data_IF_551251485927
#
_entry.id   IF_551251485927
#
_cell.length_a   1.000
_cell.length_b   1.000
_cell.length_c   1.000
_cell.angle_alpha   90.00
_cell.angle_beta   90.00
_cell.angle_gamma   90.00
#
_symmetry.space_group_name_H-M   'P 1'
#
loop_
_entity.id
_entity.type
_entity.pdbx_description
1 polymer ?
#
# COMPACT_ATOMS: atom_id res chain seq x y z
N UNK A 1 -45.21 10.51 96.44
CA UNK A 1 -44.88 10.59 95.21
C UNK A 1 -44.32 11.25 94.37
N UNK A 2 -43.30 11.16 94.11
CA UNK A 2 -41.87 11.36 93.41
C UNK A 2 -42.57 11.44 92.15
N UNK A 3 -41.45 13.27 91.51
CA UNK A 3 -41.84 13.75 90.33
C UNK A 3 -40.87 13.96 89.96
N UNK A 4 -39.65 13.21 89.15
CA UNK A 4 -37.84 13.89 88.74
C UNK A 4 -38.23 14.54 87.24
N UNK A 5 -38.35 15.47 87.30
CA UNK A 5 -38.55 16.09 85.58
C UNK A 5 -36.49 15.48 85.00
N UNK A 6 -36.83 14.51 83.92
CA UNK A 6 -35.75 14.74 83.63
C UNK A 6 -35.28 15.87 82.59
N UNK A 7 -34.53 15.83 82.59
CA UNK A 7 -33.52 17.32 81.75
C UNK A 7 -33.25 15.93 80.02
N UNK A 8 -33.47 16.41 79.22
CA UNK A 8 -33.26 16.26 77.74
C UNK A 8 -31.66 16.71 77.62
N UNK A 9 -30.67 16.55 77.67
CA UNK A 9 -29.51 16.85 76.91
C UNK A 9 -29.54 16.10 75.36
N UNK A 10 -30.23 17.30 74.71
CA UNK A 10 -30.08 16.68 73.20
C UNK A 10 -28.41 16.23 72.30
N UNK A 11 -27.90 15.68 72.30
CA UNK A 11 -26.35 15.68 72.08
C UNK A 11 -26.41 15.63 70.67
N UNK A 12 -26.07 16.73 69.74
CA UNK A 12 -25.90 17.11 68.16
C UNK A 12 -25.11 16.14 67.75
N UNK A 13 -24.73 15.22 67.70
CA UNK A 13 -23.68 13.98 67.13
C UNK A 13 -23.46 14.89 65.31
N UNK A 14 -22.67 15.99 65.43
CA UNK A 14 -21.93 16.33 64.33
C UNK A 14 -21.24 15.33 63.11
N UNK A 15 -22.62 14.87 62.14
CA UNK A 15 -21.80 13.62 61.18
C UNK A 15 -21.03 14.01 60.33
N UNK A 16 -19.91 14.47 59.92
CA UNK A 16 -18.59 14.81 58.77
C UNK A 16 -18.80 13.64 57.91
N UNK A 17 -20.44 13.90 57.06
CA UNK A 17 -20.32 13.03 55.41
C UNK A 17 -18.52 13.50 54.72
N UNK A 18 -17.73 12.89 55.17
CA UNK A 18 -16.39 12.72 54.37
C UNK A 18 -16.39 12.73 53.08
N UNK A 19 -16.74 13.69 52.26
CA UNK A 19 -16.62 13.66 50.56
C UNK A 19 -15.42 12.40 50.23
N UNK A 20 -15.99 11.45 49.54
CA UNK A 20 -15.23 10.88 49.21
C UNK A 20 -14.05 11.85 48.30
N UNK A 21 -13.02 10.84 48.50
CA UNK A 21 -11.37 11.29 47.54
C UNK A 21 -11.51 10.57 46.89
N UNK A 22 -12.06 10.43 45.59
CA UNK A 22 -12.05 9.51 44.12
C UNK A 22 -11.05 10.27 42.99
N UNK A 23 -9.88 9.92 42.18
CA UNK A 23 -9.20 10.42 41.57
C UNK A 23 -10.17 9.59 39.85
N UNK A 24 -10.50 10.42 39.04
CA UNK A 24 -11.13 9.96 37.77
C UNK A 24 -10.67 11.13 36.74
N UNK A 25 -10.26 10.46 35.91
CA UNK A 25 -10.57 11.17 34.37
C UNK A 25 -11.17 10.90 33.04
N UNK A 26 -11.25 11.90 32.21
CA UNK A 26 -11.30 11.32 30.67
C UNK A 26 -10.75 12.00 29.68
N UNK A 27 -10.45 11.25 28.82
CA UNK A 27 -9.54 11.66 27.66
C UNK A 27 -10.92 12.13 26.21
N UNK A 28 -10.82 13.29 25.45
CA UNK A 28 -11.76 13.57 24.61
C UNK A 28 -11.23 12.58 23.35
N UNK A 29 -10.31 12.14 22.93
CA UNK A 29 -9.86 11.01 22.15
C UNK A 29 -8.99 10.27 22.40
N UNK A 30 -9.16 8.96 22.20
CA UNK A 30 -8.35 8.07 22.42
C UNK A 30 -7.69 7.29 21.44
N UNK A 31 -7.69 7.35 20.49
CA UNK A 31 -6.85 6.63 19.19
C UNK A 31 -6.81 7.88 18.05
N UNK A 32 -5.72 7.95 17.41
CA UNK A 32 -5.26 8.74 16.31
C UNK A 32 -4.33 8.38 15.72
N UNK A 33 -3.50 8.90 14.32
CA UNK A 33 -3.53 7.97 13.46
C UNK A 33 -1.63 9.66 13.46
N UNK A 34 -0.71 8.72 13.16
CA UNK A 34 0.51 9.70 13.39
C UNK A 34 0.91 10.40 14.26
N UNK A 35 0.01 11.62 14.96
CA UNK A 35 0.28 12.83 15.71
C UNK A 35 -1.37 12.70 16.57
N UNK A 36 -1.41 12.85 17.58
CA UNK A 36 -2.85 12.81 18.10
C UNK A 36 -2.81 14.48 19.15
N UNK A 37 -3.74 15.14 19.36
CA UNK A 37 -3.89 16.03 20.27
C UNK A 37 -5.40 15.74 21.04
N UNK A 38 -4.69 15.81 22.58
CA UNK A 38 -5.69 14.88 23.15
C UNK A 38 -6.03 16.40 24.44
N UNK A 39 -7.33 16.95 24.33
CA UNK A 39 -7.93 17.49 25.67
C UNK A 39 -8.75 16.52 26.99
N UNK A 40 -7.73 15.98 27.73
CA UNK A 40 -7.79 15.69 28.96
C UNK A 40 -8.80 16.30 30.00
N UNK A 41 -9.88 15.74 30.46
CA UNK A 41 -10.49 15.64 31.66
C UNK A 41 -10.77 15.65 33.12
N UNK A 42 -10.02 15.86 34.28
CA UNK A 42 -10.38 15.90 35.24
C UNK A 42 -12.35 15.71 36.27
N UNK A 43 -12.15 14.20 36.52
CA UNK A 43 -13.46 14.49 36.78
C UNK A 43 -13.86 13.71 38.35
N UNK A 44 -12.37 14.43 39.30
CA UNK A 44 -12.14 14.01 40.55
C UNK A 44 -13.26 14.29 41.60
N UNK A 45 -13.59 13.80 41.90
CA UNK A 45 -14.53 14.02 43.16
C UNK A 45 -13.82 14.28 44.50
N UNK A 46 -13.69 15.25 45.37
CA UNK A 46 -13.49 15.70 46.44
C UNK A 46 -13.51 17.80 46.33
N UNK A 47 -13.52 17.38 47.77
CA UNK A 47 -13.26 18.64 48.68
C UNK A 47 -11.95 19.33 48.89
N UNK A 48 -11.71 20.56 48.71
CA UNK A 48 -9.54 20.48 48.89
C UNK A 48 -9.19 20.20 48.00
N UNK A 49 -8.92 19.95 46.13
CA UNK A 49 -7.70 19.69 45.40
C UNK A 49 -7.10 21.46 45.36
N UNK A 50 -5.78 20.77 45.45
CA UNK A 50 -4.42 21.41 45.55
C UNK A 50 -4.10 21.76 44.33
N UNK A 51 -3.78 20.34 43.89
CA UNK A 51 -2.45 20.26 42.88
C UNK A 51 -3.01 19.39 41.97
N UNK A 52 -2.66 18.83 40.44
CA UNK A 52 -2.89 18.14 39.32
C UNK A 52 -1.43 17.51 38.93
N UNK A 53 -1.11 16.65 38.93
CA UNK A 53 0.19 16.22 38.31
C UNK A 53 -0.21 15.05 37.03
N UNK A 54 -0.39 15.58 35.88
CA UNK A 54 -0.85 14.48 34.76
C UNK A 54 0.79 13.69 34.26
N UNK A 55 0.73 12.63 33.98
CA UNK A 55 1.91 11.88 33.43
C UNK A 55 1.44 11.57 31.98
N UNK A 56 1.27 11.63 30.67
CA UNK A 56 0.85 11.14 29.51
C UNK A 56 1.77 10.03 29.16
N UNK A 57 2.87 9.62 29.63
CA UNK A 57 2.99 8.23 29.27
C UNK A 57 4.19 8.47 28.14
N UNK A 58 4.89 9.51 27.71
CA UNK A 58 6.05 10.25 26.59
C UNK A 58 6.88 10.42 27.57
N UNK A 59 7.01 10.74 28.78
CA UNK A 59 8.16 11.34 29.96
C UNK A 59 7.88 13.16 29.61
N UNK A 60 6.72 13.43 29.32
CA UNK A 60 6.12 15.13 29.36
C UNK A 60 4.77 14.97 30.59
N UNK A 61 4.83 15.97 31.49
CA UNK A 61 3.89 15.78 32.56
C UNK A 61 2.79 17.26 32.48
N UNK A 62 2.04 17.33 32.99
CA UNK A 62 0.84 19.06 33.11
C UNK A 62 0.68 18.72 34.53
N UNK A 63 0.34 20.30 34.95
CA UNK A 63 0.21 20.51 36.26
C UNK A 63 -1.42 21.16 36.37
N UNK A 64 -1.77 21.50 35.20
CA UNK A 64 -3.02 22.24 34.86
C UNK A 64 -4.11 20.80 34.90
N UNK A 65 -5.44 21.62 35.62
CA UNK A 65 -6.67 20.63 36.00
C UNK A 65 -7.14 20.05 34.57
N UNK A 66 -7.25 20.65 33.16
CA UNK A 66 -8.03 20.13 32.08
C UNK A 66 -6.64 20.47 31.43
N UNK A 67 -5.43 19.55 30.60
CA UNK A 67 -4.30 19.70 30.12
C UNK A 67 -4.84 19.82 28.44
N UNK A 68 -4.66 19.92 27.59
CA UNK A 68 -4.36 19.80 26.09
C UNK A 68 -2.70 19.10 26.13
N UNK A 69 -2.65 17.84 25.44
CA UNK A 69 -1.45 17.12 25.03
C UNK A 69 -1.75 16.76 23.90
N UNK A 70 -0.17 16.29 23.11
CA UNK A 70 0.31 17.09 22.32
C UNK A 70 0.64 15.39 21.80
N UNK A 71 0.56 13.97 21.08
CA UNK A 71 1.39 13.28 21.04
C UNK A 71 1.71 13.06 19.63
N UNK A 72 3.36 13.20 19.33
CA UNK A 72 3.73 13.56 17.72
C UNK A 72 4.05 12.09 17.28
N UNK A 73 4.32 11.09 18.04
CA UNK A 73 4.57 10.03 17.78
C UNK A 73 3.72 9.01 17.49
N UNK A 74 3.75 7.58 17.32
CA UNK A 74 2.60 6.77 17.01
C UNK A 74 3.56 5.58 18.72
N UNK A 75 2.61 4.66 19.26
CA UNK A 75 2.75 4.37 20.35
C UNK A 75 1.88 4.55 21.32
N UNK A 76 1.49 3.74 22.46
CA UNK A 76 0.57 3.70 23.18
C UNK A 76 0.72 3.82 24.59
N UNK A 77 0.44 4.84 25.06
CA UNK A 77 0.26 5.96 26.17
C UNK A 77 -0.58 5.54 27.53
N UNK A 78 0.56 5.41 28.18
CA UNK A 78 -0.29 4.93 29.47
C UNK A 78 -0.17 6.31 30.22
N UNK A 79 -1.32 6.90 30.77
CA UNK A 79 -1.79 7.77 31.14
C UNK A 79 -2.12 7.95 32.72
N UNK A 80 -1.35 8.90 33.72
CA UNK A 80 -1.46 8.81 35.25
C UNK A 80 -2.13 10.20 35.46
N UNK A 81 -3.45 10.61 36.60
CA UNK A 81 -3.47 11.39 36.93
C UNK A 81 -3.23 11.59 38.90
N UNK A 82 -2.62 12.25 39.51
CA UNK A 82 -1.91 12.15 40.48
C UNK A 82 -2.71 13.72 41.40
N UNK A 83 -3.52 13.07 41.91
CA UNK A 83 -3.73 14.39 42.42
C UNK A 83 -3.33 14.94 44.26
N UNK A 84 -3.01 15.95 44.71
CA UNK A 84 -2.87 16.32 46.11
C UNK A 84 -4.30 17.12 46.57
N UNK A 85 -4.83 16.59 47.63
CA UNK A 85 -5.70 17.28 48.18
C UNK A 85 -5.36 17.90 49.90
N UNK A 86 -5.98 18.49 50.14
CA UNK A 86 -6.18 18.92 51.58
C UNK A 86 -7.62 18.83 52.41
N UNK A 87 -7.31 18.13 53.39
CA UNK A 87 -8.80 18.17 54.43
C UNK A 87 -8.24 18.44 55.99
N UNK A 88 -8.56 19.91 55.86
CA UNK A 88 -8.13 20.18 57.28
C UNK A 88 -5.98 20.36 57.51
N UNK A 89 -5.67 20.13 58.37
CA UNK A 89 -4.20 20.63 58.39
C UNK A 89 -3.44 19.06 57.62
N UNK A 90 -3.86 17.76 57.23
CA UNK A 90 -3.79 16.69 56.77
C UNK A 90 -3.52 16.78 55.11
N UNK A 91 -2.39 16.38 54.23
CA UNK A 91 -2.70 16.12 52.74
C UNK A 91 -2.35 14.80 52.46
N UNK A 92 -3.29 14.77 51.50
CA UNK A 92 -3.71 13.16 50.57
C UNK A 92 -3.31 13.30 49.53
N UNK A 93 -2.43 12.24 49.00
CA UNK A 93 -2.31 12.04 47.52
C UNK A 93 -2.60 10.78 47.26
N UNK A 94 -3.77 10.78 46.21
CA UNK A 94 -4.21 10.06 45.27
C UNK A 94 -3.79 9.78 43.18
N UNK A 95 -3.92 8.78 42.90
CA UNK A 95 -3.58 8.87 42.07
C UNK A 95 -4.17 7.57 41.09
N UNK A 96 -4.58 8.03 39.78
CA UNK A 96 -5.37 6.77 39.20
C UNK A 96 -4.33 6.96 37.92
N UNK A 97 -3.94 5.60 37.27
CA UNK A 97 -3.57 5.12 36.29
C UNK A 97 -4.33 4.49 35.29
N UNK A 98 -4.05 4.69 33.92
CA UNK A 98 -4.82 3.94 32.94
C UNK A 98 -4.12 3.51 31.94
N UNK A 99 -3.71 2.14 31.93
CA UNK A 99 -2.80 1.60 30.87
C UNK A 99 -3.08 1.45 29.41
N UNK A 100 -2.82 1.66 28.78
CA UNK A 100 -2.92 1.56 27.00
C UNK A 100 -3.86 2.94 26.72
N UNK A 101 -4.24 4.23 27.12
CA UNK A 101 -5.67 4.44 27.49
C UNK A 101 -5.54 5.57 25.97
N UNK A 102 -4.30 6.13 25.32
CA UNK A 102 -3.91 6.67 24.24
C UNK A 102 -3.31 5.57 23.21
N UNK A 103 -3.81 5.43 22.43
CA UNK A 103 -3.26 4.76 20.91
C UNK A 103 -3.16 5.97 19.87
N UNK A 104 -1.80 6.02 19.73
CA UNK A 104 -1.42 6.22 18.60
C UNK A 104 -0.76 5.78 17.27
N UNK A 105 -2.07 5.04 16.36
CA UNK A 105 -1.59 4.56 15.37
C UNK A 105 -0.25 5.08 13.99
N UNK A 106 0.66 4.10 13.40
CA UNK A 106 1.49 4.48 12.98
C UNK A 106 0.67 4.71 11.28
N UNK A 107 0.77 5.78 10.57
CA UNK A 107 0.57 5.15 9.14
C UNK A 107 0.79 4.21 8.93
N UNK A 108 0.17 3.78 7.21
CA UNK A 108 0.04 2.56 6.81
C UNK A 108 1.54 2.73 6.07
N UNK A 109 2.40 1.42 5.69
CA UNK A 109 3.51 2.05 4.97
C UNK A 109 3.05 1.87 3.11
N UNK A 110 3.63 2.59 2.42
CA UNK A 110 3.01 2.98 1.05
C UNK A 110 4.41 2.35 0.28
N UNK A 111 5.29 1.44 1.03
CA UNK A 111 6.33 0.80 -0.51
C UNK A 111 5.75 -0.06 -0.80
N UNK A 112 5.99 -0.42 -2.12
CA UNK A 112 5.35 -1.49 -2.97
C UNK A 112 6.76 -1.92 -3.98
N UNK A 113 6.21 -2.46 -4.51
CA UNK A 113 7.47 -3.48 -5.51
C UNK A 113 6.34 -4.25 -6.65
N UNK A 114 6.85 -3.62 -7.75
CA UNK A 114 6.26 -4.45 -9.41
C UNK A 114 6.77 -4.94 -9.66
N UNK A 115 6.44 -6.27 -10.26
CA UNK A 115 7.27 -7.33 -11.51
C UNK A 115 6.70 -7.37 -13.24
N UNK A 116 7.61 -6.90 -14.15
CA UNK A 116 7.11 -7.08 -15.40
C UNK A 116 7.10 -8.82 -15.18
N UNK A 117 6.11 -9.70 -15.54
CA UNK A 117 6.01 -10.75 -15.74
C UNK A 117 6.30 -11.36 -16.94
N UNK A 118 7.71 -10.96 -17.84
CA UNK A 118 8.01 -11.26 -19.07
C UNK A 118 8.11 -12.52 -18.82
N UNK A 119 6.96 -13.21 -19.55
CA UNK A 119 6.54 -14.17 -20.08
C UNK A 119 5.62 -14.06 -21.33
N UNK A 120 6.66 -13.76 -22.31
CA UNK A 120 6.26 -13.74 -23.56
C UNK A 120 4.81 -12.79 -23.73
N UNK A 121 4.96 -11.76 -24.16
CA UNK A 121 3.47 -11.09 -24.59
C UNK A 121 2.62 -10.14 -23.85
N UNK A 122 2.48 -11.07 -22.58
CA UNK A 122 1.10 -10.24 -21.38
C UNK A 122 1.52 -9.19 -21.21
N UNK A 123 2.03 -8.18 -21.23
CA UNK A 123 2.31 -7.01 -20.46
C UNK A 123 1.31 -6.92 -19.38
N UNK A 124 1.78 -7.76 -18.36
CA UNK A 124 1.08 -8.76 -17.22
C UNK A 124 2.64 -8.38 -16.22
N UNK A 125 1.88 -7.70 -15.22
CA UNK A 125 2.35 -6.64 -13.56
C UNK A 125 1.91 -7.66 -12.98
N UNK A 126 2.72 -7.78 -11.70
CA UNK A 126 2.43 -7.94 -10.55
C UNK A 126 2.77 -6.96 -9.47
N UNK A 127 1.80 -6.39 -8.67
CA UNK A 127 1.49 -5.70 -8.74
C UNK A 127 1.39 -6.07 -6.68
N UNK A 128 2.72 -5.50 -5.45
CA UNK A 128 2.85 -6.21 -4.03
C UNK A 128 2.87 -4.49 -2.95
N UNK A 129 2.14 -4.77 -2.50
CA UNK A 129 1.85 -3.82 -1.05
C UNK A 129 2.83 -4.39 -0.11
N UNK A 130 3.29 -3.45 0.76
CA UNK A 130 4.01 -3.93 1.73
C UNK A 130 3.03 -3.43 3.22
N UNK A 131 2.97 -4.26 3.99
CA UNK A 131 2.19 -3.63 5.53
C UNK A 131 3.50 -3.53 6.27
N UNK A 132 3.56 -2.46 7.33
CA UNK A 132 4.02 -2.48 8.56
C UNK A 132 4.26 -3.92 9.68
N UNK A 133 5.19 -3.75 9.91
CA UNK A 133 5.58 -5.02 10.44
C UNK A 133 4.74 -4.34 12.22
N UNK A 134 3.81 -4.51 12.35
CA UNK A 134 2.33 -4.37 13.31
C UNK A 134 1.15 -5.66 13.18
N UNK A 135 0.40 -5.45 13.93
CA UNK A 135 -0.45 -6.56 14.34
C UNK A 135 -1.93 -5.96 13.15
N UNK A 136 -2.06 -5.04 12.95
CA UNK A 136 -3.25 -4.45 12.32
C UNK A 136 -3.61 -5.13 11.46
N UNK A 137 -4.63 -4.91 10.59
CA UNK A 137 -5.20 -5.54 9.31
C UNK A 137 -5.14 -4.41 7.94
N UNK A 138 -4.51 -4.63 6.84
CA UNK A 138 -4.60 -4.05 6.29
C UNK A 138 -5.39 -4.48 4.56
N UNK A 139 -5.60 -2.94 3.86
CA UNK A 139 -7.04 -3.14 3.44
C UNK A 139 -6.24 -2.66 1.90
N UNK A 140 -5.99 -2.88 0.42
CA UNK A 140 -5.13 -1.91 -0.38
C UNK A 140 -5.81 -2.16 -1.85
N UNK A 141 -6.14 -0.69 -2.47
CA UNK A 141 -7.27 -0.83 -3.37
C UNK A 141 -5.92 -0.14 -4.47
N UNK A 142 -5.63 -0.54 -5.82
CA UNK A 142 -4.86 -0.38 -7.08
C UNK A 142 -5.87 0.38 -7.49
N UNK A 143 -4.86 1.55 -8.59
CA UNK A 143 -5.91 2.31 -9.47
C UNK A 143 -4.49 2.28 -10.58
N UNK A 144 -4.80 1.63 -12.09
CA UNK A 144 -3.50 1.38 -12.19
C UNK A 144 -3.30 2.29 -14.01
N UNK A 145 -3.83 3.20 -13.83
CA UNK A 145 -3.66 4.64 -14.66
C UNK A 145 -4.17 4.44 -16.37
N UNK A 146 -5.21 2.94 -16.37
CA UNK A 146 -5.76 3.37 -17.47
C UNK A 146 -7.25 2.84 -17.12
N UNK A 147 -7.82 3.32 -16.19
CA UNK A 147 -9.40 2.91 -15.72
C UNK A 147 -10.03 1.72 -14.70
N UNK A 148 -8.63 0.58 -14.62
CA UNK A 148 -9.21 -0.52 -13.99
C UNK A 148 -8.60 -0.50 -12.45
N UNK A 149 -9.43 -1.13 -11.89
CA UNK A 149 -9.07 -0.90 -10.31
C UNK A 149 -8.94 -2.25 -9.55
N UNK A 150 -8.23 -2.44 -8.62
CA UNK A 150 -8.52 -4.19 -7.92
C UNK A 150 -7.87 -3.63 -6.53
N UNK A 151 -8.77 -4.70 -5.62
CA UNK A 151 -8.33 -4.66 -4.41
C UNK A 151 -7.30 -6.42 -4.10
N UNK A 152 -6.30 -5.94 -2.74
CA UNK A 152 -5.60 -6.85 -2.36
C UNK A 152 -4.36 -6.37 -2.53
N UNK A 153 -3.50 -6.97 -1.47
CA UNK A 153 -1.86 -6.75 -1.25
C UNK A 153 -0.99 -7.37 -2.14
N UNK A 154 -1.64 -8.01 -3.16
CA UNK A 154 -0.63 -8.83 -3.79
C UNK A 154 -1.73 -8.84 -5.06
N UNK A 155 -1.56 -8.53 -6.50
CA UNK A 155 -2.15 -9.04 -7.67
C UNK A 155 -1.67 -8.40 -8.99
N UNK A 156 -2.54 -8.98 -9.81
CA UNK A 156 -1.60 -9.12 -11.29
C UNK A 156 -3.14 -8.24 -12.04
N UNK A 157 -2.16 -7.36 -12.81
CA UNK A 157 -2.58 -6.65 -13.80
C UNK A 157 -2.07 -6.53 -15.11
N UNK A 158 -3.03 -6.88 -16.40
CA UNK A 158 -2.68 -6.55 -17.86
C UNK A 158 -3.03 -5.61 -18.34
N UNK A 159 -1.92 -4.98 -18.61
CA UNK A 159 -2.38 -3.62 -19.79
C UNK A 159 -2.89 -4.31 -21.57
N UNK A 160 -3.81 -3.43 -21.62
CA UNK A 160 -4.09 -3.26 -23.34
C UNK A 160 -3.19 -2.99 -24.05
N UNK A 161 -1.97 -2.28 -23.97
CA UNK A 161 -1.04 -1.51 -24.73
C UNK A 161 0.50 -1.26 -23.68
N UNK A 162 1.52 -1.32 -24.63
CA UNK A 162 2.77 -0.51 -24.72
C UNK A 162 2.35 0.62 -24.03
N UNK A 163 2.91 1.61 -22.85
CA UNK A 163 2.80 3.36 -22.48
C UNK A 163 3.41 3.26 -21.09
N UNK A 164 3.26 4.88 -20.69
CA UNK A 164 3.68 4.94 -19.50
C UNK A 164 2.43 5.12 -19.14
N UNK A 165 2.19 4.20 -17.32
CA UNK A 165 1.05 4.42 -17.15
C UNK A 165 1.55 4.62 -15.50
N UNK A 166 0.31 5.51 -15.03
CA UNK A 166 1.07 6.34 -13.82
C UNK A 166 0.12 5.58 -12.73
N UNK A 167 0.43 4.60 -11.82
CA UNK A 167 -0.71 3.95 -11.16
C UNK A 167 -0.49 4.71 -9.64
N UNK A 168 -1.82 4.41 -8.49
CA UNK A 168 -1.96 4.69 -7.11
C UNK A 168 -2.47 3.48 -6.29
N UNK A 169 -1.40 3.59 -5.32
CA UNK A 169 -1.48 2.37 -4.21
C UNK A 169 -2.38 3.57 -2.92
N UNK A 170 -3.27 2.64 -2.63
CA UNK A 170 -4.25 3.16 -1.79
C UNK A 170 -3.88 2.45 -0.24
N UNK A 171 -3.80 2.51 1.03
CA UNK A 171 -3.63 1.33 2.08
C UNK A 171 -3.94 2.24 3.03
N UNK A 172 -5.13 1.18 3.55
CA UNK A 172 -5.75 1.54 4.63
C UNK A 172 -5.48 0.87 6.13
N UNK A 173 -5.55 0.70 7.46
CA UNK A 173 -5.77 -0.05 8.13
C UNK A 173 -6.91 -0.19 8.89
N UNK A 174 -7.60 -1.11 9.77
CA UNK A 174 -8.64 -1.77 10.00
C UNK A 174 -8.55 -0.17 11.30
N UNK A 175 -7.88 0.38 11.84
CA UNK A 175 -8.21 1.69 12.65
C UNK A 175 -8.37 2.60 12.04
N UNK A 176 -8.10 2.46 10.64
CA UNK A 176 -8.70 3.74 10.18
C UNK A 176 -8.06 5.00 9.19
N UNK A 177 -6.43 4.57 9.57
CA UNK A 177 -5.18 4.88 9.39
C UNK A 177 -5.16 4.69 7.74
N UNK A 178 -4.81 6.01 6.96
CA UNK A 178 -4.49 6.00 5.58
C UNK A 178 -3.36 6.39 4.66
N UNK A 179 -3.01 5.64 3.87
CA UNK A 179 -1.56 6.03 3.18
C UNK A 179 -2.14 5.58 1.84
N UNK A 180 -1.28 6.51 1.10
CA UNK A 180 -1.46 6.77 -0.82
C UNK A 180 0.24 6.70 -1.20
N UNK A 181 0.39 6.26 -2.31
CA UNK A 181 1.42 6.17 -3.05
C UNK A 181 0.93 6.23 -4.42
N UNK A 182 1.95 6.89 -5.20
CA UNK A 182 1.94 7.11 -6.78
C UNK A 182 2.97 6.81 -7.24
N UNK A 183 3.03 5.95 -8.48
CA UNK A 183 4.15 5.63 -8.82
C UNK A 183 4.05 5.49 -10.58
N UNK A 184 4.84 4.79 -11.15
CA UNK A 184 5.19 4.90 -12.73
C UNK A 184 5.36 3.19 -13.47
N UNK A 185 4.67 2.74 -14.22
CA UNK A 185 5.10 1.83 -15.15
C UNK A 185 5.26 2.47 -16.72
N UNK A 186 6.17 2.05 -17.04
CA UNK A 186 7.07 2.18 -18.91
C UNK A 186 6.61 0.41 -18.94
N UNK A 187 5.76 0.26 -19.57
CA UNK A 187 5.63 -0.99 -20.59
C UNK A 187 5.96 -0.62 -22.10
N UNK A 188 6.91 -0.81 -22.63
CA UNK A 188 7.91 -1.17 -24.19
C UNK A 188 7.33 -2.15 -24.55
N UNK A 189 6.78 -1.89 -25.91
CA UNK A 189 5.95 -3.50 -27.17
C UNK A 189 8.07 -3.92 -26.98
N UNK A 190 7.85 -4.98 -27.00
CA UNK A 190 9.30 -6.04 -27.60
C UNK A 190 9.16 -6.30 -28.46
N UNK A 191 10.21 -5.88 -29.37
CA UNK A 191 10.22 -6.01 -30.98
C UNK A 191 11.53 -6.61 -31.88
N UNK A 192 12.29 -7.37 -32.46
CA UNK A 192 12.93 -8.04 -32.78
C UNK A 192 13.19 -8.54 -34.07
N UNK A 193 13.78 -8.01 -34.69
CA UNK A 193 13.60 -9.26 -35.92
C UNK A 193 15.33 -9.58 -36.63
N UNK A 194 15.69 -10.88 -36.44
CA UNK A 194 17.08 -11.17 -36.71
C UNK A 194 17.43 -10.35 -38.17
N UNK A 195 18.97 -11.01 -38.44
CA UNK A 195 19.29 -10.62 -39.62
C UNK A 195 19.80 -11.49 -40.35
N UNK A 196 19.62 -13.05 -39.73
CA UNK A 196 21.00 -14.35 -39.93
C UNK A 196 19.96 -15.22 -39.18
N UNK A 197 19.71 -16.80 -40.17
CA UNK A 197 19.41 -18.13 -39.80
C UNK A 197 19.98 -18.93 -40.28
N UNK A 198 19.77 -20.27 -39.87
CA UNK A 198 20.65 -21.61 -40.03
C UNK A 198 19.90 -22.57 -39.76
N UNK A 199 18.73 -23.48 -40.94
CA UNK A 199 17.77 -24.16 -40.65
C UNK A 199 18.94 -25.72 -40.56
N UNK A 200 19.50 -25.78 -39.89
CA UNK A 200 20.81 -27.03 -39.73
C UNK A 200 20.27 -28.38 -38.85
N UNK A 201 19.03 -27.95 -38.03
CA UNK A 201 18.24 -28.39 -36.87
C UNK A 201 18.63 -28.59 -36.00
N UNK A 202 19.88 -27.80 -35.05
CA UNK A 202 20.42 -27.92 -33.95
C UNK A 202 19.65 -27.25 -32.53
N UNK A 203 18.47 -26.86 -33.02
CA UNK A 203 17.34 -26.03 -32.45
C UNK A 203 17.95 -24.92 -32.32
N UNK A 204 18.95 -24.30 -32.87
CA UNK A 204 19.51 -22.76 -32.43
C UNK A 204 19.21 -22.16 -33.65
N UNK A 205 18.55 -20.95 -33.90
CA UNK A 205 18.54 -19.84 -34.93
C UNK A 205 17.99 -20.86 -36.21
N UNK A 206 17.35 -21.64 -35.95
CA UNK A 206 16.92 -22.46 -37.16
C UNK A 206 15.62 -22.11 -37.75
N UNK A 207 14.64 -20.88 -37.55
CA UNK A 207 14.47 -20.06 -37.89
C UNK A 207 14.90 -18.69 -38.05
N UNK A 208 14.38 -17.86 -39.36
CA UNK A 208 13.89 -16.61 -38.76
C UNK A 208 12.55 -16.02 -38.37
N UNK A 209 12.73 -16.01 -36.49
CA UNK A 209 11.64 -16.06 -35.59
C UNK A 209 12.01 -14.16 -35.25
N UNK A 210 10.35 -13.79 -35.56
CA UNK A 210 10.68 -12.08 -35.17
C UNK A 210 10.05 -12.17 -33.77
N UNK A 211 10.98 -12.39 -32.67
CA UNK A 211 10.68 -11.87 -31.46
C UNK A 211 9.47 -10.51 -31.34
N UNK A 212 8.13 -10.69 -31.10
CA UNK A 212 7.09 -9.89 -30.64
C UNK A 212 6.64 -10.21 -29.40
N UNK A 213 5.71 -8.88 -28.89
CA UNK A 213 4.78 -9.30 -27.54
C UNK A 213 3.65 -10.17 -27.92
N UNK A 214 3.69 -10.91 -29.37
CA UNK A 214 1.97 -12.14 -29.48
C UNK A 214 0.87 -11.40 -29.50
N UNK A 215 0.68 -9.87 -29.19
CA UNK A 215 -0.63 -9.67 -28.80
C UNK A 215 -0.93 -8.86 -30.51
N UNK A 216 -0.11 -8.36 -31.19
CA UNK A 216 -0.24 -8.19 -32.56
C UNK A 216 -0.17 -8.85 -34.10
N UNK A 217 -0.97 -8.75 -34.54
CA UNK A 217 -0.73 -9.66 -35.76
C UNK A 217 0.28 -9.21 -37.00
N UNK A 218 1.25 -9.60 -37.25
CA UNK A 218 2.15 -9.39 -38.25
C UNK A 218 1.51 -9.92 -39.76
N UNK A 219 1.95 -9.36 -40.92
CA UNK A 219 2.23 -9.87 -42.30
C UNK A 219 3.49 -9.84 -42.13
N UNK A 220 4.22 -11.40 -42.56
CA UNK A 220 5.72 -11.11 -42.85
C UNK A 220 5.56 -12.01 -44.05
N UNK A 221 6.08 -11.03 -45.08
CA UNK A 221 6.17 -11.53 -46.89
C UNK A 221 7.94 -11.57 -47.18
N UNK A 222 8.95 -12.88 -47.41
CA UNK A 222 9.99 -13.10 -47.98
C UNK A 222 9.98 -12.82 -49.58
N UNK A 223 11.16 -12.36 -50.05
CA UNK A 223 11.21 -11.94 -51.44
C UNK A 223 12.89 -12.56 -51.71
N UNK A 224 12.66 -13.43 -52.57
CA UNK A 224 14.09 -13.77 -53.49
C UNK A 224 15.23 -12.49 -54.03
N UNK A 225 16.32 -12.65 -54.52
CA UNK A 225 17.32 -11.59 -54.75
C UNK A 225 16.41 -11.28 -56.14
N UNK A 226 15.34 -11.46 -57.09
CA UNK A 226 14.53 -10.86 -58.27
C UNK A 226 13.63 -10.34 -57.82
N UNK A 227 13.18 -9.94 -56.18
CA UNK A 227 11.77 -9.41 -56.30
C UNK A 227 10.69 -10.34 -55.98
N UNK A 228 10.91 -11.83 -56.43
CA UNK A 228 9.96 -12.98 -56.59
C UNK A 228 9.38 -13.31 -55.15
N UNK A 229 7.76 -13.02 -54.65
CA UNK A 229 7.42 -13.60 -53.71
C UNK A 229 7.86 -15.06 -53.15
N UNK A 230 8.81 -15.39 -52.00
CA UNK A 230 8.93 -17.06 -51.61
C UNK A 230 7.92 -17.66 -50.76
N UNK A 231 8.11 -16.66 -49.80
CA UNK A 231 7.09 -17.39 -48.69
C UNK A 231 5.83 -15.97 -48.08
N UNK A 232 4.67 -16.26 -47.13
CA UNK A 232 3.88 -15.41 -46.54
C UNK A 232 3.31 -15.67 -45.81
N UNK A 233 2.90 -15.37 -44.97
CA UNK A 233 2.55 -15.68 -43.44
C UNK A 233 1.52 -14.64 -42.93
N UNK A 234 1.00 -14.43 -42.41
CA UNK A 234 -0.13 -13.62 -41.09
C UNK A 234 -0.05 -14.19 -40.17
N UNK A 235 0.46 -14.22 -38.81
CA UNK A 235 0.40 -15.04 -37.73
C UNK A 235 0.86 -13.96 -36.63
N UNK A 236 0.47 -13.93 -34.80
CA UNK A 236 0.85 -13.02 -33.87
C UNK A 236 2.29 -13.68 -33.74
N UNK A 237 2.92 -14.96 -34.08
CA UNK A 237 4.31 -15.20 -33.62
C UNK A 237 4.52 -16.12 -35.45
N UNK A 238 5.32 -14.96 -36.07
CA UNK A 238 5.60 -14.88 -37.40
C UNK A 238 6.84 -15.47 -37.85
N UNK A 239 7.53 -16.69 -38.68
CA UNK A 239 8.49 -17.36 -38.43
C UNK A 239 8.80 -17.37 -39.64
N UNK A 240 10.04 -17.98 -40.68
CA UNK A 240 10.23 -18.79 -41.66
C UNK A 240 11.70 -19.59 -41.46
N UNK A 241 11.21 -20.98 -41.83
CA UNK A 241 12.29 -21.75 -41.67
C UNK A 241 13.17 -22.22 -42.90
N UNK A 242 12.90 -21.19 -43.77
CA UNK A 242 13.88 -21.20 -45.05
C UNK A 242 13.46 -22.14 -45.96
N UNK A 243 11.68 -22.46 -46.08
CA UNK A 243 11.05 -22.99 -47.08
C UNK A 243 10.40 -22.16 -47.44
N UNK A 244 10.00 -22.23 -49.00
CA UNK A 244 8.99 -21.37 -49.72
C UNK A 244 7.66 -22.22 -49.40
N UNK A 245 6.58 -21.23 -50.09
CA UNK A 245 5.00 -22.09 -49.83
C UNK A 245 4.74 -23.38 -50.52
N UNK A 246 5.42 -24.23 -50.99
CA UNK A 246 5.57 -25.32 -51.65
C UNK A 246 6.22 -26.76 -50.72
N UNK A 247 7.16 -25.82 -49.74
CA UNK A 247 7.92 -26.61 -48.70
C UNK A 247 9.38 -27.34 -49.04
N UNK A 248 9.50 -26.44 -50.69
CA UNK A 248 10.76 -26.52 -50.65
C UNK A 248 12.15 -25.60 -50.09
N UNK A 249 13.34 -26.14 -49.94
CA UNK A 249 14.75 -24.96 -48.94
C UNK A 249 14.73 -24.52 -50.03
N UNK A 250 15.03 -23.20 -49.46
CA UNK A 250 15.15 -22.04 -50.26
C UNK A 250 17.00 -22.28 -50.68
N UNK A 251 17.79 -22.01 -51.47
CA UNK A 251 19.32 -21.75 -51.31
C UNK A 251 19.71 -20.74 -50.44
N UNK A 252 20.94 -21.19 -50.16
CA UNK A 252 21.57 -19.82 -49.39
C UNK A 252 21.73 -18.98 -50.30
N UNK A 253 21.73 -17.46 -49.37
CA UNK A 253 21.99 -16.04 -49.53
C UNK A 253 20.74 -14.91 -48.77
N UNK A 254 20.93 -13.87 -49.55
CA UNK A 254 20.04 -13.00 -49.12
C UNK A 254 18.92 -13.11 -49.46
N UNK A 255 17.75 -12.55 -48.69
CA UNK A 255 16.12 -12.24 -49.41
C UNK A 255 16.56 -11.14 -48.59
N UNK A 256 15.03 -10.67 -49.41
CA UNK A 256 14.07 -9.14 -49.06
C UNK A 256 13.05 -9.73 -48.07
N UNK A 257 12.96 -9.13 -46.66
CA UNK A 257 11.95 -9.08 -45.71
C UNK A 257 10.89 -7.96 -45.56
N UNK A 258 9.46 -8.28 -46.18
CA UNK A 258 8.72 -6.53 -45.29
C UNK A 258 8.12 -7.51 -44.64
N UNK A 259 7.69 -6.56 -43.17
CA UNK A 259 7.20 -7.09 -42.00
C UNK A 259 6.46 -5.62 -42.04
N UNK A 260 4.99 -6.24 -41.64
CA UNK A 260 3.54 -4.89 -41.46
C UNK A 260 2.73 -5.65 -40.02
N UNK A 261 2.83 -4.80 -39.34
CA UNK A 261 0.86 -4.68 -38.23
C UNK A 261 0.17 -4.54 -39.11
N UNK A 262 -0.84 -6.02 -38.76
CA UNK A 262 -2.25 -5.77 -39.22
C UNK A 262 -3.03 -5.96 -38.26
N UNK A 263 -3.74 -4.17 -38.49
CA UNK A 263 -5.27 -3.88 -37.86
C UNK A 263 -4.27 -3.38 -36.26
N UNK A 264 -4.65 -2.20 -36.18
CA UNK A 264 -3.88 -1.45 -34.97
C UNK A 264 -3.57 0.44 -35.45
N UNK A 265 -3.49 0.87 -34.48
CA UNK A 265 -3.54 2.62 -34.15
C UNK A 265 -1.83 2.71 -34.61
N UNK A 266 -1.32 1.85 -33.85
CA UNK A 266 -0.10 2.26 -34.55
C UNK A 266 0.67 0.92 -35.52
N UNK A 267 1.13 1.38 -36.73
CA UNK A 267 1.50 0.58 -38.08
C UNK A 267 2.69 0.06 -37.92
N UNK A 268 3.01 -0.76 -37.52
CA UNK A 268 4.65 -1.60 -37.25
C UNK A 268 5.28 -1.62 -39.26
N UNK A 269 6.31 -1.20 -39.31
CA UNK A 269 6.46 -1.39 -40.84
C UNK A 269 7.99 -1.81 -41.18
N UNK A 270 8.62 -2.77 -41.08
CA UNK A 270 9.55 -3.12 -40.87
C UNK A 270 10.25 -3.71 -42.37
N UNK A 271 11.30 -3.45 -42.96
CA UNK A 271 12.16 -4.03 -44.11
C UNK A 271 13.38 -3.81 -43.90
N UNK A 272 14.06 -5.09 -44.82
CA UNK A 272 15.24 -5.41 -44.35
C UNK A 272 15.58 -7.01 -44.74
N UNK A 273 17.33 -7.18 -44.80
CA UNK A 273 17.16 -8.38 -45.15
C UNK A 273 17.51 -9.44 -44.64
N UNK A 274 17.31 -10.77 -44.48
CA UNK A 274 17.80 -11.84 -43.95
C UNK A 274 18.81 -12.33 -44.73
N UNK A 275 19.61 -12.96 -43.99
CA UNK A 275 20.51 -14.02 -44.69
C UNK A 275 20.59 -15.84 -43.98
N UNK A 276 19.78 -16.26 -45.06
CA UNK A 276 19.96 -18.22 -44.94
C UNK A 276 21.49 -18.55 -45.05
N UNK A 277 21.91 -18.84 -44.31
CA UNK A 277 22.90 -19.18 -44.17
C UNK A 277 22.70 -21.37 -43.86
N UNK A 278 23.83 -21.71 -44.16
CA UNK A 278 24.07 -23.62 -43.66
C UNK A 278 25.17 -23.73 -42.33
#
# INVERSE_FOLDING_TARGET
MRRILLSIVMIIAVFTASSQFVVNFKAEKLKGCDSLTVQFRDLTTATGLEAWLWSFGDNTFSEERHPIHHYATPGDYTVQLTILRSSGSNLQTQSLTKEHYIVVNALPDTSHSTKIAMYNASFCVGFFGLSNADSLDYSYTWHFGDGDTTVGSAVLHTYASSGFYIFNMKVKNNEGCEGAVTDTINLVEFFSVPNVFSPNGDGLNDEFAISSDGNQLFKLQIFCRWGNLVYETTAKNVRWDGRNSVGMLMIPGTYYYNLTSVGGSNSIKKAGFVELAH
#
